data_IF_079907423091
#
_entry.id   IF_079907423091
#
_cell.length_a   1.000
_cell.length_b   1.000
_cell.length_c   1.000
_cell.angle_alpha   90.00
_cell.angle_beta   90.00
_cell.angle_gamma   90.00
#
_symmetry.space_group_name_H-M   'P 1'
#
loop_
_entity.id
_entity.type
_entity.pdbx_description
1 polymer ?
#
# COMPACT_ATOMS: atom_id res chain seq x y z
N UNK A 1 -12.20 3.55 15.96
CA UNK A 1 -11.41 2.92 15.50
C UNK A 1 -12.15 2.48 13.89
N UNK A 2 -13.19 1.97 13.93
CA UNK A 2 -13.99 1.97 12.36
C UNK A 2 -14.21 3.19 11.73
N UNK A 3 -14.22 4.27 12.30
CA UNK A 3 -14.41 5.80 11.63
C UNK A 3 -13.07 6.00 10.57
N UNK A 4 -11.48 5.99 11.44
CA UNK A 4 -10.52 6.44 10.84
C UNK A 4 -10.12 5.43 9.41
N UNK A 5 -10.42 4.30 9.65
CA UNK A 5 -9.67 3.83 8.07
C UNK A 5 -11.16 3.54 7.46
N UNK A 6 -12.35 4.65 7.47
CA UNK A 6 -13.51 4.88 6.61
C UNK A 6 -13.00 6.14 5.30
N UNK A 7 -11.99 7.07 6.10
CA UNK A 7 -10.91 7.82 5.59
C UNK A 7 -10.09 7.52 4.20
N UNK A 8 -9.51 6.05 4.36
CA UNK A 8 -9.07 5.51 3.03
C UNK A 8 -9.92 5.15 2.34
N UNK A 9 -10.92 4.74 2.44
CA UNK A 9 -12.30 4.40 1.75
C UNK A 9 -12.40 5.43 0.51
N UNK A 10 -13.07 6.79 1.49
CA UNK A 10 -13.30 8.49 1.09
C UNK A 10 -12.65 8.76 0.25
N UNK A 11 -10.97 8.46 0.16
CA UNK A 11 -10.26 8.76 -0.46
C UNK A 11 -9.88 7.66 -1.61
N UNK A 12 -10.98 7.08 -2.20
CA UNK A 12 -11.01 5.83 -3.55
C UNK A 12 -10.58 5.05 -3.31
N UNK A 13 -9.69 4.71 -2.06
CA UNK A 13 -8.83 3.51 -1.57
C UNK A 13 -9.47 2.29 -1.59
N UNK A 14 -9.57 0.94 -1.79
CA UNK A 14 -10.03 -0.18 -1.62
C UNK A 14 -9.48 -0.81 -0.78
N UNK A 15 -10.33 -1.06 0.67
CA UNK A 15 -9.69 -1.76 2.00
C UNK A 15 -10.24 -3.39 2.03
N UNK A 16 -9.66 -4.03 2.06
CA UNK A 16 -10.14 -5.50 2.24
C UNK A 16 -9.69 -5.97 3.66
N UNK A 17 -10.90 -6.25 4.53
CA UNK A 17 -10.30 -6.72 5.60
C UNK A 17 -10.09 -8.37 5.68
N UNK A 18 -8.93 -8.99 5.81
CA UNK A 18 -8.64 -10.37 6.21
C UNK A 18 -9.82 -10.95 7.57
N UNK A 19 -10.59 -11.69 7.03
CA UNK A 19 -11.94 -12.04 7.90
C UNK A 19 -11.00 -13.46 8.29
N UNK A 20 -10.88 -13.75 9.52
CA UNK A 20 -10.81 -15.27 9.75
C UNK A 20 -9.51 -15.47 10.93
N UNK A 21 -8.47 -14.35 11.03
CA UNK A 21 -7.10 -14.21 11.71
C UNK A 21 -7.28 -13.61 13.00
N UNK A 22 -6.51 -14.89 13.93
CA UNK A 22 -6.53 -13.33 15.23
C UNK A 22 -5.76 -12.22 14.74
N UNK A 23 -5.06 -11.73 14.09
CA UNK A 23 -4.31 -10.36 13.46
C UNK A 23 -5.14 -9.82 12.56
N UNK A 24 -6.67 -8.54 12.82
CA UNK A 24 -6.55 -7.98 11.80
C UNK A 24 -5.83 -7.45 10.77
N UNK A 25 -5.85 -7.77 9.99
CA UNK A 25 -4.91 -7.03 8.34
C UNK A 25 -5.72 -6.66 7.28
N UNK A 26 -5.67 -5.65 7.43
CA UNK A 26 -6.59 -4.44 6.33
C UNK A 26 -5.01 -4.62 4.95
N UNK A 27 -5.90 -4.81 3.69
CA UNK A 27 -4.92 -4.58 2.59
C UNK A 27 -5.88 -3.89 2.19
N UNK A 28 -4.53 -2.80 1.86
CA UNK A 28 -4.73 -1.73 0.93
C UNK A 28 -4.62 -1.49 -0.85
N UNK A 29 -5.90 -0.83 -1.89
CA UNK A 29 -5.16 -0.93 -2.86
C UNK A 29 -6.21 0.12 -3.63
N UNK A 30 -4.79 1.16 -4.60
CA UNK A 30 -4.85 2.15 -5.04
C UNK A 30 -5.96 2.00 -6.67
N UNK A 31 -7.15 2.26 -6.82
CA UNK A 31 -7.12 1.62 -8.27
C UNK A 31 -6.42 2.63 -9.09
N UNK A 32 -6.49 2.38 -10.40
CA UNK A 32 -5.64 2.77 -11.35
C UNK A 32 -6.33 4.55 -11.69
N UNK A 33 -8.25 4.12 -11.79
CA UNK A 33 -8.67 5.49 -11.83
C UNK A 33 -8.72 6.56 -11.01
N UNK A 34 -8.00 6.35 -9.86
CA UNK A 34 -7.74 7.21 -8.08
C UNK A 34 -6.57 8.25 -8.66
N UNK A 35 -6.29 9.44 -9.17
CA UNK A 35 -5.63 10.08 -8.83
C UNK A 35 -4.67 9.96 -8.06
N UNK A 36 -3.22 10.54 -7.73
CA UNK A 36 -2.17 10.42 -6.82
C UNK A 36 -1.03 9.47 -7.59
N UNK A 37 -0.24 9.30 -6.12
CA UNK A 37 1.40 8.75 -6.41
C UNK A 37 1.01 7.18 -6.83
N UNK A 38 1.53 6.89 -8.20
CA UNK A 38 1.47 5.40 -9.20
C UNK A 38 3.00 4.91 -8.72
N UNK A 39 3.39 3.82 -9.56
CA UNK A 39 4.19 3.36 -9.68
C UNK A 39 4.58 2.73 -11.18
N UNK A 40 5.86 2.81 -11.48
CA UNK A 40 6.42 2.79 -13.05
C UNK A 40 6.00 1.01 -13.71
N UNK A 41 6.28 0.46 -12.22
CA UNK A 41 5.41 -1.21 -12.96
C UNK A 41 4.26 -0.96 -13.54
N UNK A 42 3.96 -2.26 -14.58
CA UNK A 42 2.52 -2.22 -14.78
C UNK A 42 1.62 -2.74 -14.25
N UNK A 43 0.73 -2.16 -13.83
CA UNK A 43 -0.50 -2.11 -12.39
C UNK A 43 -1.02 -3.38 -12.91
N UNK A 44 -1.14 -3.79 -11.45
CA UNK A 44 -1.64 -5.62 -11.19
C UNK A 44 -3.29 -5.24 -11.11
N UNK A 45 -4.21 -6.38 -11.68
CA UNK A 45 -5.46 -6.26 -11.63
C UNK A 45 -5.70 -7.03 -10.05
N UNK A 46 -6.91 -6.66 -9.42
CA UNK A 46 -7.62 -7.35 -8.07
C UNK A 46 -8.58 -7.76 -8.82
N UNK A 47 -9.69 -8.72 -8.03
CA UNK A 47 -11.43 -8.78 -7.89
C UNK A 47 -11.69 -7.98 -6.67
N UNK A 48 -12.81 -7.27 -7.12
CA UNK A 48 -13.53 -6.24 -6.12
C UNK A 48 -14.67 -6.82 -6.61
N UNK A 49 -15.38 -6.84 -5.55
CA UNK A 49 -16.94 -6.82 -5.58
C UNK A 49 -17.77 -7.15 -6.84
N UNK A 50 -17.05 -8.48 -7.49
CA UNK A 50 -17.12 -9.33 -8.77
C UNK A 50 -16.30 -8.50 -10.40
N UNK A 51 -16.02 -7.48 -9.89
CA UNK A 51 -14.70 -6.33 -10.49
C UNK A 51 -13.78 -6.76 -10.87
N UNK A 52 -13.36 -7.03 -12.07
CA UNK A 52 -11.69 -7.01 -12.00
C UNK A 52 -11.22 -5.19 -11.86
N UNK A 53 -10.51 -4.56 -10.93
CA UNK A 53 -10.56 -3.43 -11.10
C UNK A 53 -8.62 -3.27 -11.29
N UNK A 54 -7.49 -2.69 -12.11
CA UNK A 54 -6.43 -2.21 -12.13
C UNK A 54 -5.97 -1.36 -10.86
N UNK A 55 -4.97 -1.35 -10.31
CA UNK A 55 -4.21 -1.01 -9.59
C UNK A 55 -3.09 -0.48 -9.84
N UNK A 56 -2.80 0.93 -9.57
CA UNK A 56 -1.38 1.57 -10.25
C UNK A 56 -0.18 1.64 -9.11
N UNK A 57 -0.41 0.96 -7.91
CA UNK A 57 0.47 1.47 -7.06
C UNK A 57 0.36 -0.29 -6.09
N UNK A 58 1.65 -0.30 -5.92
CA UNK A 58 1.06 -2.04 -4.81
C UNK A 58 0.56 -1.80 -3.59
N UNK A 59 -0.05 -3.30 -3.51
CA UNK A 59 -0.76 -4.01 -2.34
C UNK A 59 0.14 -3.25 -1.62
N UNK A 60 -0.44 -2.86 0.03
CA UNK A 60 -0.06 -2.24 1.23
C UNK A 60 -0.87 -3.12 1.93
N UNK A 61 -0.33 -3.19 3.46
CA UNK A 61 -1.31 -3.72 4.62
C UNK A 61 -1.37 -2.99 5.62
N UNK A 62 -2.36 -2.80 6.09
CA UNK A 62 -2.12 -2.13 8.08
C UNK A 62 -2.51 -3.39 8.49
N UNK A 63 -1.21 -3.74 9.79
CA UNK A 63 -2.15 -4.83 10.75
C UNK A 63 -1.72 -4.08 12.45
N UNK A 64 -1.80 -4.56 13.48
CA UNK A 64 -1.92 -4.29 14.69
C UNK A 64 -0.99 -5.57 15.33
N UNK A 65 0.19 -5.22 15.85
CA UNK A 65 0.72 -6.22 16.72
C UNK A 65 0.71 -5.72 18.41
N UNK A 66 0.30 -6.23 19.18
CA UNK A 66 0.60 -5.40 20.47
C UNK A 66 -0.68 -3.98 20.32
N UNK A 67 0.06 -3.44 21.07
CA UNK A 67 0.09 -1.37 21.25
C UNK A 67 -0.08 -0.51 20.15
N UNK A 68 0.52 -2.16 18.89
CA UNK A 68 1.48 -0.70 17.74
C UNK A 68 0.91 -0.92 16.50
N UNK A 69 0.60 0.34 15.58
CA UNK A 69 -0.12 -0.03 14.16
C UNK A 69 1.43 -0.14 13.10
N UNK A 70 1.14 -1.26 12.31
CA UNK A 70 2.23 -1.49 11.29
C UNK A 70 1.69 -1.38 10.32
N UNK A 71 2.49 -0.15 9.21
CA UNK A 71 2.24 -0.19 7.98
C UNK A 71 2.99 -0.77 7.01
N UNK A 72 2.66 -1.79 5.89
CA UNK A 72 3.52 -2.26 5.29
C UNK A 72 3.54 -2.26 4.13
N UNK A 73 4.57 -2.18 3.13
CA UNK A 73 5.04 -2.69 1.43
C UNK A 73 5.85 -3.79 1.49
N UNK A 74 5.56 -5.50 1.04
CA UNK A 74 6.31 -6.29 0.94
C UNK A 74 5.88 -6.84 -0.66
N UNK A 75 6.91 -6.79 -1.51
CA UNK A 75 6.97 -7.00 -2.76
C UNK A 75 7.97 -8.43 -3.29
N UNK A 76 8.85 -8.06 -2.39
CA UNK A 76 9.77 -8.93 -2.70
C UNK A 76 10.09 -10.68 -2.15
N UNK A 77 10.42 -11.46 -2.32
CA UNK A 77 11.06 -12.63 -1.08
C UNK A 77 12.05 -13.01 -1.75
N UNK A 78 13.33 -14.03 -1.17
CA UNK A 78 12.55 -14.15 0.33
C UNK A 78 13.36 -13.31 1.27
N UNK A 79 13.59 -12.07 1.21
CA UNK A 79 13.67 -11.01 1.97
C UNK A 79 12.84 -9.51 1.58
N UNK A 80 13.34 -8.52 2.09
CA UNK A 80 13.16 -7.17 1.42
C UNK A 80 13.71 -7.01 0.42
N UNK A 81 12.93 -6.30 -0.49
CA UNK A 81 13.81 -5.74 -2.09
C UNK A 81 13.81 -3.71 -1.93
N UNK A 82 13.85 -3.22 -3.23
CA UNK A 82 13.88 -1.83 -2.99
C UNK A 82 12.61 -1.27 -2.73
N UNK A 83 12.18 -0.63 -2.05
CA UNK A 83 10.63 0.16 -2.03
C UNK A 83 10.06 -0.81 -0.65
N UNK A 84 10.31 -2.16 -0.82
CA UNK A 84 9.75 -2.83 0.72
C UNK A 84 9.93 -2.29 1.68
N UNK A 85 8.88 -1.85 2.74
CA UNK A 85 9.35 -1.18 4.18
C UNK A 85 8.07 -2.21 5.28
N UNK A 86 8.44 -1.96 6.52
CA UNK A 86 7.62 -2.16 7.66
C UNK A 86 7.34 -1.58 8.51
N UNK A 87 6.57 -0.07 8.74
CA UNK A 87 7.05 1.01 9.66
C UNK A 87 5.58 0.95 10.57
N UNK A 88 6.32 1.13 11.91
CA UNK A 88 6.04 1.03 12.84
C UNK A 88 5.10 2.43 13.58
N UNK A 89 3.56 2.65 13.97
CA UNK A 89 3.30 3.30 14.21
C UNK A 89 2.33 3.24 15.77
N UNK A 90 2.17 4.24 16.49
CA UNK A 90 1.21 4.37 17.80
C UNK A 90 -0.06 4.56 17.74
N UNK A 91 -0.57 5.30 16.70
CA UNK A 91 -1.79 5.29 16.65
C UNK A 91 -2.56 4.87 15.48
N UNK A 92 -3.88 4.31 15.57
CA UNK A 92 -4.85 4.76 14.29
C UNK A 92 -4.55 5.68 13.27
N UNK A 93 -4.63 6.77 14.01
CA UNK A 93 -4.33 8.39 13.03
C UNK A 93 -2.96 8.28 12.29
N UNK A 94 -2.15 7.72 12.76
CA UNK A 94 -1.11 8.11 12.39
C UNK A 94 -0.20 6.79 11.54
N UNK A 95 -0.97 5.73 11.22
CA UNK A 95 -0.57 4.95 10.45
C UNK A 95 -1.80 4.93 8.83
N UNK A 96 -3.00 5.48 9.25
CA UNK A 96 -3.24 5.92 8.46
C UNK A 96 -3.58 7.13 7.35
N UNK A 97 -3.10 8.51 8.36
CA UNK A 97 -1.96 9.31 7.86
C UNK A 97 -0.72 9.00 6.81
N UNK A 98 -0.14 8.06 7.35
CA UNK A 98 0.93 7.69 6.48
C UNK A 98 0.37 6.99 5.42
N UNK A 99 -0.57 6.39 5.60
CA UNK A 99 -1.06 5.85 3.98
C UNK A 99 -1.71 6.52 3.24
N UNK A 100 -2.09 7.67 3.25
CA UNK A 100 -2.81 8.48 2.94
C UNK A 100 -1.33 9.15 1.83
N UNK A 101 -0.44 10.05 2.74
CA UNK A 101 0.66 10.40 2.19
C UNK A 101 1.16 9.26 1.26
N UNK A 102 1.59 8.20 1.59
CA UNK A 102 2.16 7.40 0.29
C UNK A 102 1.15 7.26 -0.80
N UNK A 103 0.13 6.83 -0.74
CA UNK A 103 -0.35 7.07 -1.86
C UNK A 103 -1.33 8.69 -2.60
N UNK A 104 -0.80 9.57 -2.14
CA UNK A 104 -1.73 10.45 -2.22
C UNK A 104 -0.82 12.35 -2.09
N UNK A 105 0.75 11.42 -1.13
CA UNK A 105 1.19 12.56 -0.97
C UNK A 105 2.85 13.07 -1.20
N UNK A 106 3.86 12.88 -0.90
CA UNK A 106 4.96 12.73 -1.44
C UNK A 106 5.55 11.62 -2.27
N UNK A 107 5.62 11.63 -3.95
CA UNK A 107 6.16 10.04 -4.62
C UNK A 107 7.13 9.99 -4.36
N UNK A 108 8.38 10.56 -3.76
CA UNK A 108 9.39 9.80 -3.56
C UNK A 108 9.14 8.30 -2.28
N UNK A 109 7.93 8.58 -1.11
CA UNK A 109 7.81 7.53 -0.65
C UNK A 109 7.26 6.28 -1.51
N UNK A 110 6.50 6.39 -2.29
CA UNK A 110 6.47 5.12 -3.19
C UNK A 110 7.59 4.99 -3.91
N UNK A 111 8.04 5.83 -4.64
CA UNK A 111 9.28 5.31 -5.77
C UNK A 111 10.64 6.01 -4.79
N UNK A 112 11.04 5.15 -3.82
CA UNK A 112 12.44 5.92 -3.24
C UNK A 112 13.49 5.64 -4.33
N UNK A 113 14.60 6.08 -3.99
CA UNK A 113 15.57 6.34 -5.21
C UNK A 113 16.71 5.35 -5.50
N UNK A 114 16.50 3.97 -4.69
CA UNK A 114 16.95 2.94 -4.68
C UNK A 114 16.05 2.06 -5.28
N UNK A 115 14.93 2.58 -5.47
CA UNK A 115 14.09 1.35 -6.38
C UNK A 115 14.05 2.07 -7.79
N UNK A 116 14.39 3.63 -8.18
CA UNK A 116 14.14 4.28 -9.58
C UNK A 116 15.56 3.67 -9.83
N UNK A 117 16.57 3.60 -9.02
CA UNK A 117 17.59 2.94 -9.81
C UNK A 117 17.74 1.41 -9.79
N UNK A 118 16.98 0.81 -9.23
CA UNK A 118 16.67 -0.80 -9.32
C UNK A 118 16.35 -0.52 -10.81
N UNK A 119 15.23 -0.28 -11.19
CA UNK A 119 14.52 -0.13 -12.44
C UNK A 119 15.31 0.44 -13.45
N UNK A 120 16.31 1.27 -13.48
CA UNK A 120 17.07 1.72 -14.36
C UNK A 120 18.09 0.68 -14.73
N UNK A 121 18.82 -0.02 -13.77
CA UNK A 121 19.75 -1.08 -13.74
C UNK A 121 19.33 -2.34 -14.56
N UNK A 122 17.88 -2.92 -14.28
CA UNK A 122 17.49 -4.11 -14.67
C UNK A 122 16.74 -4.06 -15.89
N UNK A 123 16.61 -2.91 -16.58
CA UNK A 123 16.21 -2.45 -18.26
C UNK A 123 15.11 -3.55 -18.13
N UNK A 124 13.83 -3.17 -18.07
CA UNK A 124 13.01 -3.48 -18.28
C UNK A 124 12.37 -2.36 -19.60
N UNK A 125 12.83 -2.48 -20.74
CA UNK A 125 12.36 -1.47 -21.58
C UNK A 125 10.84 -2.08 -21.52
N UNK A 126 10.13 -1.01 -20.86
CA UNK A 126 8.23 -0.91 -20.60
C UNK A 126 8.03 -0.70 -22.33
#
# INVERSE_FOLDING_TARGET
MKVEFERLKEAGLIVKENKGRKIKKLKIFKPASIPGNSRQERGFPISYESQRILCSAPKSMIFQQGDSWFFTVWLWAPGPGPGDFNDKYSSVSEVVDAVLDYYFGDPSKMNPPELLEYYRDTKIDI
#
